data_IF_694073823064
#
_entry.id   IF_694073823064
#
_cell.length_a   1.000
_cell.length_b   1.000
_cell.length_c   1.000
_cell.angle_alpha   90.00
_cell.angle_beta   90.00
_cell.angle_gamma   90.00
#
_symmetry.space_group_name_H-M   'P 1'
#
loop_
_entity.id
_entity.type
_entity.pdbx_description
1 polymer ?
#
# COMPACT_ATOMS: atom_id res chain seq x y z
N UNK A 1 -5.44 -21.31 5.32
CA UNK A 1 -7.02 -20.44 5.59
C UNK A 1 -6.83 -19.24 5.10
N UNK A 2 -7.46 -19.46 3.79
CA UNK A 2 -7.32 -18.48 3.09
C UNK A 2 -8.97 -17.26 3.12
N UNK A 3 -8.52 -16.07 3.80
CA UNK A 3 -9.77 -15.42 4.18
C UNK A 3 -10.17 -14.14 3.16
N UNK A 4 -11.77 -14.42 2.59
CA UNK A 4 -11.86 -13.57 1.76
C UNK A 4 -12.30 -11.62 2.28
N UNK A 5 -11.45 -10.66 2.38
CA UNK A 5 -11.08 -9.32 2.54
C UNK A 5 -12.08 -8.76 2.12
N UNK A 6 -13.30 -8.18 2.65
CA UNK A 6 -14.60 -7.56 1.85
C UNK A 6 -13.99 -6.17 1.65
N UNK A 7 -12.66 -5.77 2.13
CA UNK A 7 -12.01 -4.16 1.73
C UNK A 7 -11.76 -4.93 0.19
N UNK A 8 -11.33 -5.80 -0.35
CA UNK A 8 -10.60 -6.02 -1.33
C UNK A 8 -11.06 -5.31 -2.05
N UNK A 9 -12.88 -5.04 -2.83
CA UNK A 9 -13.18 -4.64 -3.71
C UNK A 9 -13.06 -3.06 -3.48
N UNK A 10 -13.20 -2.49 -2.42
CA UNK A 10 -13.07 -1.29 -2.48
C UNK A 10 -11.58 -0.44 -2.92
N UNK A 11 -10.38 -1.38 -2.47
CA UNK A 11 -9.59 -1.51 -2.94
C UNK A 11 -8.99 -1.30 -4.40
N UNK A 12 -9.63 -2.46 -4.99
CA UNK A 12 -9.71 -2.30 -6.56
C UNK A 12 -10.30 -1.09 -7.11
N UNK A 13 -11.73 -0.97 -6.45
CA UNK A 13 -12.17 0.34 -7.23
C UNK A 13 -10.95 1.57 -6.95
N UNK A 14 -10.54 1.87 -5.90
CA UNK A 14 -9.86 3.00 -6.15
C UNK A 14 -8.47 2.70 -6.70
N UNK A 15 -7.63 1.51 -6.93
CA UNK A 15 -6.50 1.30 -7.99
C UNK A 15 -7.49 1.60 -8.94
N UNK A 16 -8.32 1.75 -9.47
CA UNK A 16 -8.66 2.47 -10.98
C UNK A 16 -8.95 3.80 -10.98
N UNK A 17 -8.91 4.62 -9.86
CA UNK A 17 -9.14 6.12 -9.93
C UNK A 17 -7.50 6.76 -9.33
N UNK A 18 -6.72 5.79 -8.43
CA UNK A 18 -5.46 6.49 -7.45
C UNK A 18 -4.44 5.86 -7.92
N UNK A 19 -3.61 6.91 -8.67
CA UNK A 19 -1.99 6.24 -8.70
C UNK A 19 -1.45 5.27 -7.72
N UNK A 20 -1.51 5.74 -6.29
CA UNK A 20 -1.01 4.95 -5.65
C UNK A 20 -2.26 4.69 -4.45
N UNK A 21 -2.08 3.75 -3.66
CA UNK A 21 -2.96 3.43 -2.54
C UNK A 21 -2.20 2.84 -1.35
N UNK A 22 -2.06 3.21 -0.09
CA UNK A 22 -1.63 2.92 0.92
C UNK A 22 -2.48 1.57 1.84
N UNK A 23 -1.92 0.40 2.06
CA UNK A 23 -2.79 -0.31 2.99
C UNK A 23 -2.04 -0.48 4.27
N UNK A 24 -2.46 0.73 4.89
CA UNK A 24 -2.31 0.47 6.60
C UNK A 24 -2.86 -0.72 7.70
N UNK A 25 -1.98 -1.36 8.67
CA UNK A 25 -2.59 -2.53 9.40
C UNK A 25 -1.70 -2.81 10.39
N UNK A 26 -1.92 -3.45 11.76
CA UNK A 26 -1.45 -3.85 12.91
C UNK A 26 -0.78 -5.01 11.79
N UNK A 27 0.51 -5.66 12.69
CA UNK A 27 1.14 -7.16 12.64
C UNK A 27 -0.04 -8.12 12.38
N UNK A 28 0.17 -8.87 11.66
CA UNK A 28 -0.21 -10.14 11.54
C UNK A 28 -1.84 -10.31 11.20
N UNK A 29 -1.99 -8.95 10.62
CA UNK A 29 -3.44 -8.34 9.95
C UNK A 29 -3.46 -9.15 8.49
N UNK A 30 -3.38 -9.96 8.03
CA UNK A 30 -3.32 -10.78 6.55
C UNK A 30 -3.14 -9.70 5.17
N UNK A 31 -2.01 -8.22 5.66
CA UNK A 31 -1.93 -7.17 4.64
C UNK A 31 -1.01 -8.21 3.50
N UNK A 32 0.03 -8.93 3.76
CA UNK A 32 0.99 -9.69 2.64
C UNK A 32 0.19 -10.08 1.57
N UNK A 33 -0.99 -11.30 2.38
CA UNK A 33 -1.60 -11.67 1.39
C UNK A 33 -3.00 -11.54 0.36
N UNK A 34 -3.57 -9.99 1.49
CA UNK A 34 -3.91 -8.96 0.30
C UNK A 34 -3.51 -8.43 -0.74
N UNK A 35 -1.86 -7.52 -0.59
CA UNK A 35 -0.80 -7.32 -1.31
C UNK A 35 -0.30 -8.02 -2.19
N UNK A 36 -0.43 -9.41 -2.36
CA UNK A 36 0.20 -10.42 -3.01
C UNK A 36 -1.42 -10.38 -4.18
N UNK A 37 -2.47 -10.79 -3.57
CA UNK A 37 -3.66 -10.31 -4.56
C UNK A 37 -3.73 -9.47 -5.71
N UNK A 38 -2.81 -8.17 -5.21
CA UNK A 38 -3.32 -7.08 -6.00
C UNK A 38 -2.19 -6.90 -7.07
N UNK A 39 -1.24 -7.27 -6.59
CA UNK A 39 0.16 -7.31 -7.66
C UNK A 39 0.92 -8.75 -7.81
N UNK A 40 1.35 -9.25 -8.98
CA UNK A 40 2.39 -10.42 -8.55
C UNK A 40 4.03 -9.94 -8.75
N UNK A 41 4.60 -8.05 -8.62
CA UNK A 41 5.61 -7.68 -8.27
C UNK A 41 5.40 -7.05 -6.85
N UNK A 42 6.25 -7.81 -6.36
CA UNK A 42 6.18 -7.59 -4.77
C UNK A 42 7.74 -7.23 -3.93
N UNK A 43 7.93 -6.00 -3.55
CA UNK A 43 9.55 -5.80 -3.23
C UNK A 43 9.09 -5.45 -1.56
N UNK A 44 9.73 -6.23 -0.21
CA UNK A 44 9.44 -5.84 1.03
C UNK A 44 11.02 -5.52 1.80
N UNK A 45 10.79 -4.36 2.27
CA UNK A 45 12.01 -3.76 3.10
C UNK A 45 12.35 -4.24 4.60
N UNK A 46 11.42 -5.49 4.59
CA UNK A 46 12.01 -6.83 5.64
C UNK A 46 13.77 -7.20 4.89
N UNK A 47 13.14 -7.51 3.43
CA UNK A 47 14.63 -8.20 2.91
C UNK A 47 16.00 -6.49 3.15
N UNK A 48 17.09 -7.06 3.87
CA UNK A 48 18.21 -6.14 3.81
C UNK A 48 18.26 -5.73 2.38
N UNK A 49 18.50 -6.21 1.49
CA UNK A 49 19.31 -5.86 -0.05
C UNK A 49 17.95 -5.15 -0.49
N UNK A 50 16.50 -4.92 -1.00
CA UNK A 50 15.86 -4.10 -1.17
C UNK A 50 16.10 -2.95 -0.44
N UNK A 51 16.08 -2.66 1.04
CA UNK A 51 16.09 -1.90 2.01
C UNK A 51 17.38 -0.97 1.60
N UNK A 52 18.56 -1.71 1.43
CA UNK A 52 19.57 -0.60 1.00
C UNK A 52 19.92 -0.44 -0.16
N UNK A 53 19.37 -1.16 -1.31
CA UNK A 53 19.56 -0.77 -2.53
C UNK A 53 17.96 0.88 -2.81
N UNK A 54 16.98 0.81 -1.95
CA UNK A 54 16.22 1.65 -2.27
C UNK A 54 16.67 2.63 -1.16
N UNK A 55 17.52 2.59 0.05
CA UNK A 55 17.78 3.81 0.47
C UNK A 55 19.15 4.54 -0.27
N UNK A 56 20.39 4.10 -0.55
CA UNK A 56 21.18 4.33 -1.21
C UNK A 56 21.29 5.39 -2.42
N UNK A 57 19.90 4.70 -3.14
CA UNK A 57 19.66 5.28 -3.94
C UNK A 57 17.98 5.40 -4.49
N UNK A 58 17.46 6.35 -3.84
CA UNK A 58 16.02 6.14 -3.94
C UNK A 58 15.39 6.28 -5.28
N UNK A 59 15.70 7.62 -5.71
CA UNK A 59 15.76 7.50 -7.08
C UNK A 59 15.71 6.93 -8.12
N UNK A 60 16.65 6.37 -7.91
CA UNK A 60 17.28 5.08 -9.56
C UNK A 60 16.19 3.71 -9.37
N UNK A 61 16.14 3.51 -7.81
CA UNK A 61 15.35 2.46 -7.33
C UNK A 61 14.21 2.61 -7.60
N UNK A 62 13.24 3.65 -7.72
CA UNK A 62 11.51 3.83 -7.91
C UNK A 62 11.69 4.09 -9.47
N UNK A 63 12.66 4.50 -10.08
CA UNK A 63 12.80 4.55 -11.68
C UNK A 63 13.06 3.20 -12.49
N UNK A 64 13.32 2.47 -11.69
CA UNK A 64 13.73 1.06 -12.48
C UNK A 64 12.97 0.15 -12.28
N UNK A 65 11.85 0.39 -11.24
CA UNK A 65 10.43 -0.19 -10.93
C UNK A 65 9.43 -0.08 -12.26
N UNK A 66 8.78 -2.13 -12.04
CA UNK A 66 7.94 -2.01 -12.93
C UNK A 66 6.72 -1.49 -12.47
N UNK A 67 5.61 -1.10 -12.82
CA UNK A 67 4.26 -0.75 -12.28
C UNK A 67 3.34 -2.02 -12.91
N UNK A 68 2.00 -2.32 -12.15
CA UNK A 68 1.88 -2.30 -10.37
C UNK A 68 2.77 -2.68 -9.33
N UNK A 69 3.10 -2.16 -8.62
CA UNK A 69 4.44 -2.67 -7.90
C UNK A 69 3.52 -2.60 -6.37
N UNK A 70 4.30 -3.64 -5.34
CA UNK A 70 3.66 -3.81 -3.83
C UNK A 70 5.04 -3.26 -3.31
N UNK A 71 5.36 -2.40 -2.64
CA UNK A 71 6.44 -1.84 -1.76
C UNK A 71 5.49 -2.07 -0.08
N UNK A 72 6.44 -3.06 0.63
CA UNK A 72 5.82 -3.15 1.59
C UNK A 72 7.08 -2.80 2.84
N UNK A 73 6.75 -2.50 3.63
CA UNK A 73 6.82 -1.63 4.91
C UNK A 73 7.58 -0.99 5.02
N UNK A 74 6.70 0.15 4.03
CA UNK A 74 7.44 1.19 3.29
C UNK A 74 7.72 2.13 4.69
N UNK A 75 6.80 2.04 5.91
CA UNK A 75 7.44 3.18 7.01
C UNK A 75 8.88 3.03 7.35
N UNK A 76 9.42 1.63 6.64
CA UNK A 76 11.18 1.92 7.45
C UNK A 76 12.05 2.69 6.37
N UNK A 77 11.47 3.17 5.26
CA UNK A 77 12.31 3.79 4.13
C UNK A 77 10.90 5.53 3.92
N UNK A 78 10.16 6.59 4.56
CA UNK A 78 9.34 7.30 4.96
C UNK A 78 9.97 8.47 3.75
N UNK A 79 11.19 8.61 3.66
CA UNK A 79 11.97 9.86 2.38
C UNK A 79 11.53 9.10 1.13
N UNK A 80 10.96 7.95 0.45
CA UNK A 80 10.69 7.09 -0.65
C UNK A 80 9.38 8.01 -1.09
N UNK A 81 8.60 8.32 -0.45
CA UNK A 81 7.32 9.14 -0.70
C UNK A 81 7.15 10.42 -1.07
N UNK A 82 8.23 10.89 -1.02
CA UNK A 82 8.75 12.27 -2.05
C UNK A 82 9.07 11.25 -3.57
N UNK A 83 9.77 10.34 -3.53
CA UNK A 83 10.44 9.99 -5.27
C UNK A 83 9.28 9.08 -5.66
N UNK A 84 8.49 8.63 -5.08
CA UNK A 84 7.02 7.87 -5.40
C UNK A 84 6.23 9.54 -5.94
N UNK A 85 5.56 10.20 -4.99
CA UNK A 85 5.41 11.67 -5.81
C UNK A 85 5.94 11.95 -7.12
N UNK A 86 7.50 12.21 -7.34
CA UNK A 86 7.68 12.86 -8.11
C UNK A 86 7.31 11.50 -9.62
N UNK A 87 7.71 10.40 -9.27
CA UNK A 87 7.21 9.32 -10.61
C UNK A 87 5.80 9.52 -11.06
N UNK A 88 5.18 9.48 -9.53
CA UNK A 88 3.66 9.55 -10.08
C UNK A 88 3.33 11.19 -11.14
N UNK A 89 4.09 11.58 -10.49
CA UNK A 89 3.80 13.20 -11.39
C UNK A 89 4.30 13.11 -12.45
N UNK A 90 5.13 12.88 -13.07
CA UNK A 90 5.48 12.61 -14.59
C UNK A 90 5.22 11.75 -15.45
N UNK A 91 4.20 10.82 -15.22
CA UNK A 91 3.45 10.19 -15.40
C UNK A 91 2.64 9.52 -15.11
N UNK A 92 1.33 10.36 -14.38
CA UNK A 92 0.06 10.34 -13.92
C UNK A 92 -0.75 9.14 -14.31
N UNK A 93 -0.53 7.70 -13.41
CA UNK A 93 -2.14 6.34 -14.37
C UNK A 93 -2.19 5.86 -13.06
N UNK A 94 -3.23 5.62 -13.08
CA UNK A 94 -3.84 4.55 -11.32
C UNK A 94 -3.19 3.38 -11.71
N UNK A 95 -3.22 2.77 -10.67
CA UNK A 95 -2.29 1.79 -10.28
C UNK A 95 -1.10 1.36 -10.47
N UNK A 96 -0.29 2.24 -10.08
CA UNK A 96 1.32 2.49 -10.21
C UNK A 96 1.81 1.77 -9.02
N UNK A 97 1.29 2.35 -7.75
CA UNK A 97 2.23 1.40 -6.09
C UNK A 97 0.98 1.49 -5.30
N UNK A 98 0.97 0.18 -4.82
CA UNK A 98 0.69 -0.52 -3.45
C UNK A 98 1.22 -0.71 -2.28
N UNK A 99 1.33 0.28 -1.49
CA UNK A 99 1.91 0.52 -0.13
C UNK A 99 1.25 0.20 0.97
N UNK A 100 2.39 -1.14 1.57
CA UNK A 100 1.82 -1.17 3.34
C UNK A 100 2.91 -0.87 3.64
N UNK A 101 2.27 -0.91 4.85
CA UNK A 101 2.66 -0.88 6.03
C UNK A 101 2.16 -0.47 7.57
N UNK A 102 2.97 -0.09 8.90
CA UNK A 102 2.03 0.17 10.04
C UNK A 102 1.45 1.60 10.06
N UNK A 103 -0.08 0.98 10.58
CA UNK A 103 -0.81 2.59 10.66
C UNK A 103 -0.23 3.89 11.00
N UNK A 104 0.98 3.81 11.99
CA UNK A 104 1.80 4.62 12.98
C UNK A 104 2.50 5.95 11.77
N UNK A 105 3.02 5.09 10.44
CA UNK A 105 3.58 6.25 9.50
C UNK A 105 2.16 7.28 9.14
N UNK A 106 1.29 7.29 9.03
CA UNK A 106 -0.04 8.21 8.75
C UNK A 106 0.03 9.25 9.61
N UNK A 107 0.77 9.20 11.09
CA UNK A 107 0.85 10.03 12.10
C UNK A 107 2.03 11.08 11.64
N UNK A 108 2.77 10.89 10.39
CA UNK A 108 3.54 11.95 10.09
C UNK A 108 3.38 13.10 9.00
N UNK A 109 3.02 14.25 9.48
CA UNK A 109 2.43 15.05 8.55
C UNK A 109 2.98 15.28 7.28
N UNK A 110 3.80 15.17 7.19
CA UNK A 110 5.10 14.90 5.89
C UNK A 110 4.28 13.97 4.89
N UNK A 111 4.28 12.93 5.25
CA UNK A 111 4.04 11.66 4.94
C UNK A 111 2.47 12.02 3.82
N UNK A 112 1.50 12.27 4.81
CA UNK A 112 0.19 12.33 3.96
C UNK A 112 0.56 13.88 3.11
N UNK A 113 1.02 14.63 2.86
CA UNK A 113 1.19 16.00 2.38
C UNK A 113 1.84 15.45 0.76
N UNK A 114 2.86 14.48 0.91
CA UNK A 114 3.65 14.02 -0.15
C UNK A 114 2.95 13.70 -1.12
N UNK A 115 1.82 12.86 -0.84
CA UNK A 115 1.08 12.28 -1.50
C UNK A 115 -0.26 12.31 -1.74
N UNK A 116 -0.46 13.49 -1.16
CA UNK A 116 -2.16 14.09 -1.26
C UNK A 116 -2.39 14.68 -2.68
N UNK A 117 -3.75 13.91 -3.00
CA UNK A 117 -4.67 13.76 -4.02
C UNK A 117 -3.87 12.29 -4.94
N UNK A 118 -3.11 11.93 -4.67
CA UNK A 118 -2.57 10.84 -5.31
C UNK A 118 -2.78 9.43 -4.44
N UNK A 119 -2.67 9.44 -3.08
CA UNK A 119 -2.95 8.04 -2.55
C UNK A 119 -4.12 8.08 -2.01
N UNK A 120 -4.73 6.95 -2.57
CA UNK A 120 -5.55 6.40 -1.54
C UNK A 120 -5.46 5.65 -0.13
N UNK A 121 -6.13 5.73 1.17
CA UNK A 121 -5.54 5.20 2.09
C UNK A 121 -6.77 4.17 2.51
N UNK A 122 -6.23 2.65 2.70
CA UNK A 122 -7.39 2.11 3.49
C UNK A 122 -6.67 1.18 4.92
N UNK A 123 -7.02 1.25 5.90
CA UNK A 123 -6.69 0.75 7.11
C UNK A 123 -7.15 -0.87 7.16
N UNK A 124 -6.27 -1.87 7.55
CA UNK A 124 -6.88 -2.92 7.78
C UNK A 124 -6.97 -3.64 8.96
N UNK A 125 -7.89 -3.68 10.01
CA UNK A 125 -8.24 -4.30 10.74
C UNK A 125 -7.71 -6.00 10.93
N UNK A 126 -7.76 -6.47 12.22
CA UNK A 126 -8.08 -7.81 12.65
C UNK A 126 -9.08 -7.82 11.53
N UNK A 127 -9.51 -9.77 11.24
CA UNK A 127 -10.53 -10.37 10.51
C UNK A 127 -11.87 -10.09 11.24
N UNK A 128 -12.68 -9.35 10.64
CA UNK A 128 -13.96 -9.38 11.57
C UNK A 128 -14.70 -10.81 11.61
N UNK A 129 -15.64 -10.85 12.60
CA UNK A 129 -16.46 -12.19 12.88
C UNK A 129 -16.90 -12.61 11.29
N UNK A 130 -17.39 -11.88 10.66
CA UNK A 130 -17.86 -11.75 9.16
C UNK A 130 -17.07 -12.44 8.28
N UNK A 131 -15.77 -11.96 8.35
CA UNK A 131 -14.77 -12.43 7.14
C UNK A 131 -14.24 -14.00 8.12
N UNK A 132 -14.39 -14.35 9.16
CA UNK A 132 -14.21 -15.28 9.82
C UNK A 132 -15.16 -16.66 9.71
N UNK A 133 -16.34 -16.01 9.60
CA UNK A 133 -17.77 -16.86 9.32
C UNK A 133 -17.68 -17.24 7.49
N UNK A 134 -16.75 -16.15 6.57
CA UNK A 134 -16.95 -16.13 4.90
C UNK A 134 -18.36 -16.03 5.12
N UNK A 135 -19.25 -15.01 5.48
CA UNK A 135 -20.72 -13.95 5.34
C UNK A 135 -20.01 -12.97 4.91
N UNK A 136 -20.79 -12.24 3.48
CA UNK A 136 -21.02 -10.89 2.97
C UNK A 136 -21.66 -9.55 4.19
N UNK A 137 -20.20 -9.71 4.50
CA UNK A 137 -21.52 -8.39 5.83
C UNK A 137 -20.80 -7.03 4.95
N UNK A 138 -22.40 -6.34 5.48
CA UNK A 138 -22.54 -5.22 4.74
C UNK A 138 -21.76 -4.20 5.97
N UNK A 139 -20.67 -3.27 4.96
CA UNK A 139 -19.26 -2.42 5.55
C UNK A 139 -19.95 -1.19 5.02
N UNK A 140 -20.87 -0.71 5.61
CA UNK A 140 -21.02 1.12 5.58
C UNK A 140 -19.77 2.05 5.31
N UNK A 141 -18.97 2.61 4.65
CA UNK A 141 -17.94 3.61 4.62
C UNK A 141 -18.78 4.61 6.04
N UNK A 142 -18.42 4.95 7.12
CA UNK A 142 -18.22 5.86 7.88
C UNK A 142 -17.64 7.12 6.90
N UNK A 143 -18.35 8.02 6.12
CA UNK A 143 -17.70 9.31 5.91
C UNK A 143 -17.37 10.18 7.03
#
# INVERSE_FOLDING_TARGET
MKFQRLIKNLIKEALGEFPAVFIAGARQTGKFTLAMELSNNYITFDDINAYLSAKNDPVGFINNLKTPVVLDEIQKLPQLMDTIKKKIDENRKPNQFILTGSINILRFSNVKESLAGRLAIFELYPLSIYEIINKKGNLTPVR
#
